data_IF_406873446608
#
_entry.id   IF_406873446608
#
_cell.length_a   1.000
_cell.length_b   1.000
_cell.length_c   1.000
_cell.angle_alpha   90.00
_cell.angle_beta   90.00
_cell.angle_gamma   90.00
#
_symmetry.space_group_name_H-M   'P 1'
#
loop_
_entity.id
_entity.type
_entity.pdbx_description
1 polymer ?
#
# COMPACT_ATOMS: atom_id res chain seq x y z
N UNK A 1 21.01 15.07 1.78
CA UNK A 1 20.27 14.77 2.86
C UNK A 1 19.12 14.16 3.12
N UNK A 2 19.57 12.93 3.38
CA UNK A 2 17.93 12.17 2.85
C UNK A 2 16.65 12.59 3.34
N UNK A 3 15.60 13.16 3.20
CA UNK A 3 14.48 13.61 3.87
C UNK A 3 13.89 12.17 4.64
N UNK A 4 13.68 12.86 5.82
CA UNK A 4 13.26 11.68 7.16
C UNK A 4 12.03 11.90 6.81
N UNK A 5 11.66 11.04 5.91
CA UNK A 5 10.21 10.63 5.62
C UNK A 5 9.57 10.13 6.98
N UNK A 6 9.04 11.05 7.64
CA UNK A 6 8.28 10.80 8.92
C UNK A 6 6.99 10.58 7.94
N UNK A 7 7.05 8.96 7.82
CA UNK A 7 5.41 8.12 7.27
C UNK A 7 3.86 8.58 8.22
N UNK A 8 3.40 10.37 7.63
CA UNK A 8 2.98 10.60 8.46
C UNK A 8 2.72 10.87 9.75
N UNK A 9 2.66 12.45 10.27
CA UNK A 9 2.37 12.79 11.60
C UNK A 9 0.73 12.23 11.94
N UNK A 10 0.85 10.54 12.47
CA UNK A 10 -0.21 9.83 12.36
C UNK A 10 -1.07 10.24 13.94
N UNK A 11 -0.48 10.66 14.80
CA UNK A 11 -0.99 10.86 15.68
C UNK A 11 -2.56 11.78 15.41
N UNK A 12 -2.43 12.65 14.72
CA UNK A 12 -3.24 14.10 14.86
C UNK A 12 -4.29 13.69 13.41
N UNK A 13 -3.71 12.38 12.54
CA UNK A 13 -4.43 12.03 11.19
C UNK A 13 -4.72 10.45 11.05
N UNK A 14 -4.44 10.01 12.03
CA UNK A 14 -5.13 8.12 11.87
C UNK A 14 -6.82 8.96 12.03
N UNK A 15 -7.49 8.15 11.20
CA UNK A 15 -9.00 8.25 11.28
C UNK A 15 -9.44 8.61 10.64
N UNK A 16 -9.05 10.06 9.84
CA UNK A 16 -9.64 10.87 9.06
C UNK A 16 -9.37 10.55 7.68
N UNK A 17 -11.12 10.43 6.58
CA UNK A 17 -10.80 10.99 5.23
C UNK A 17 -9.53 10.71 4.87
N UNK A 18 -9.35 10.15 3.80
CA UNK A 18 -8.33 10.73 2.61
C UNK A 18 -9.24 11.46 1.86
N UNK A 19 -7.91 12.54 2.10
CA UNK A 19 -8.34 14.10 1.05
C UNK A 19 -7.69 13.85 -0.22
N UNK A 20 -8.51 14.44 -1.59
CA UNK A 20 -7.77 14.68 -2.69
C UNK A 20 -6.72 15.14 -2.99
N UNK A 21 -5.82 14.96 -3.65
CA UNK A 21 -4.27 15.47 -3.95
C UNK A 21 -4.68 15.26 -5.29
N UNK A 22 -3.35 15.99 -6.31
CA UNK A 22 -3.19 15.54 -7.66
C UNK A 22 -1.93 15.22 -7.72
N UNK A 23 -1.13 14.21 -6.62
CA UNK A 23 0.14 13.98 -6.28
C UNK A 23 -0.89 12.33 -7.24
N UNK A 24 0.60 12.09 -7.42
CA UNK A 24 0.83 11.02 -8.56
C UNK A 24 2.00 10.10 -8.09
N UNK A 25 1.99 8.65 -7.56
CA UNK A 25 3.02 7.78 -7.36
C UNK A 25 3.22 6.83 -8.20
N UNK A 26 4.51 6.69 -9.60
CA UNK A 26 4.22 5.67 -10.37
C UNK A 26 5.06 4.55 -10.46
N UNK A 27 4.96 3.38 -10.58
CA UNK A 27 6.01 2.13 -10.50
C UNK A 27 6.70 2.28 -9.63
N UNK A 28 6.52 2.17 -8.28
CA UNK A 28 6.88 1.77 -7.30
C UNK A 28 7.01 0.06 -7.03
N UNK A 29 8.25 -0.34 -7.13
CA UNK A 29 8.46 -1.73 -7.50
C UNK A 29 9.42 -2.46 -5.91
N UNK A 30 8.07 -3.37 -5.45
CA UNK A 30 8.46 -4.31 -4.31
C UNK A 30 9.05 -5.62 -5.35
N UNK A 31 10.35 -5.99 -5.08
CA UNK A 31 11.59 -7.00 -5.26
C UNK A 31 10.95 -8.18 -5.03
N UNK A 32 10.39 -8.05 -3.45
CA UNK A 32 10.63 -9.31 -2.62
C UNK A 32 9.55 -8.95 -1.57
N UNK A 33 8.50 -10.32 -1.39
CA UNK A 33 8.28 -9.62 0.15
C UNK A 33 7.75 -11.41 0.75
N UNK A 34 8.44 -11.51 1.89
CA UNK A 34 7.88 -12.64 2.61
C UNK A 34 7.47 -13.00 4.03
N UNK A 35 6.90 -13.49 4.27
CA UNK A 35 6.66 -14.07 5.51
C UNK A 35 7.39 -14.85 6.11
N UNK A 36 7.91 -14.67 6.95
CA UNK A 36 9.19 -16.47 8.16
C UNK A 36 8.17 -16.80 8.71
N UNK A 37 8.12 -18.18 8.29
CA UNK A 37 7.56 -18.98 9.20
C UNK A 37 8.30 -19.81 10.13
N UNK A 38 8.30 -20.15 11.29
CA UNK A 38 8.90 -20.98 11.96
C UNK A 38 8.10 -22.36 12.19
N UNK A 39 8.52 -23.45 11.20
CA UNK A 39 7.92 -25.16 11.04
C UNK A 39 8.67 -26.47 11.89
N UNK A 40 8.68 -26.66 12.82
CA UNK A 40 9.37 -28.13 13.23
C UNK A 40 10.83 -27.33 13.70
N UNK A 41 11.27 -26.07 14.37
CA UNK A 41 12.37 -25.28 14.50
C UNK A 41 12.80 -24.94 13.48
N UNK A 42 12.60 -24.74 12.22
CA UNK A 42 13.39 -24.69 11.49
C UNK A 42 12.36 -23.29 10.59
N UNK A 43 13.29 -21.99 10.41
CA UNK A 43 12.42 -20.48 9.88
C UNK A 43 12.63 -20.92 8.16
N UNK A 44 11.66 -20.55 7.39
CA UNK A 44 11.13 -20.92 6.38
C UNK A 44 11.13 -19.12 5.83
N UNK A 45 11.35 -18.55 4.38
CA UNK A 45 10.98 -18.25 3.67
C UNK A 45 9.77 -18.22 3.03
N UNK A 46 8.57 -17.66 3.15
CA UNK A 46 7.24 -17.95 2.37
C UNK A 46 7.07 -17.07 1.18
N UNK A 47 6.88 -17.14 0.07
CA UNK A 47 6.66 -15.85 -0.74
C UNK A 47 5.12 -15.67 -0.43
N UNK A 48 5.13 -13.97 -0.10
CA UNK A 48 3.80 -13.55 -0.71
C UNK A 48 3.42 -14.16 -1.92
N UNK A 49 2.06 -14.60 -2.00
CA UNK A 49 1.15 -14.87 -3.28
C UNK A 49 -0.47 -14.73 -3.65
N UNK A 50 -1.32 -14.73 -4.24
CA UNK A 50 -2.39 -14.93 -3.42
C UNK A 50 -3.25 -15.56 -3.14
N UNK A 51 -3.02 -16.29 -2.69
CA UNK A 51 -3.49 -16.71 -1.42
C UNK A 51 -3.43 -16.37 0.29
N UNK A 52 -2.47 -15.87 0.22
CA UNK A 52 -2.07 -14.93 1.30
C UNK A 52 -1.95 -13.64 1.57
N UNK A 53 -2.32 -13.06 0.64
CA UNK A 53 -2.71 -11.43 0.64
C UNK A 53 -3.87 -10.96 1.05
N UNK A 54 -3.56 -9.78 1.87
CA UNK A 54 -5.01 -8.78 2.03
C UNK A 54 -4.49 -7.66 1.76
N UNK A 55 -5.65 -7.66 0.24
CA UNK A 55 -5.74 -6.26 -0.04
C UNK A 55 -5.92 -4.87 0.51
N UNK A 56 -5.38 -3.85 0.31
CA UNK A 56 -5.90 -3.06 1.33
C UNK A 56 -5.70 -1.36 0.05
N UNK A 57 -6.75 -1.21 -0.74
CA UNK A 57 -6.69 -0.19 -1.74
C UNK A 57 -7.67 0.43 -1.38
N UNK A 58 -7.70 1.68 -0.74
CA UNK A 58 -8.48 2.40 -0.13
C UNK A 58 -7.95 3.95 -0.23
N UNK A 59 -8.71 4.80 -0.06
CA UNK A 59 -10.56 4.57 0.06
C UNK A 59 -11.33 3.78 -1.38
N UNK A 60 -10.50 4.44 -2.44
CA UNK A 60 -11.36 4.21 -3.96
C UNK A 60 -10.15 3.07 -4.31
N UNK A 61 -10.37 1.74 -4.87
CA UNK A 61 -9.77 0.65 -5.55
C UNK A 61 -9.10 1.37 -7.37
N UNK A 62 -10.13 2.32 -7.70
CA UNK A 62 -9.57 2.46 -9.03
C UNK A 62 -8.61 3.64 -8.47
N UNK A 63 -8.45 4.18 -7.69
CA UNK A 63 -6.64 4.76 -7.85
C UNK A 63 -5.62 4.30 -7.64
N UNK A 64 -5.82 2.64 -7.56
CA UNK A 64 -4.51 2.08 -7.64
C UNK A 64 -4.21 1.00 -9.22
N UNK A 65 -3.41 0.90 -9.37
CA UNK A 65 -2.77 -0.17 -10.29
C UNK A 65 -1.85 -0.85 -10.44
N UNK A 66 -1.65 -2.83 -10.31
CA UNK A 66 -0.66 -3.12 -9.77
C UNK A 66 -1.02 -4.32 -10.72
N UNK A 67 0.88 -4.57 -10.70
CA UNK A 67 1.05 -5.80 -12.00
C UNK A 67 0.59 -7.34 -11.20
N UNK A 68 0.20 -7.49 -10.31
CA UNK A 68 -0.49 -9.02 -9.93
C UNK A 68 0.85 -9.29 -9.18
N UNK A 69 0.86 -10.10 -8.12
CA UNK A 69 1.85 -10.58 -7.36
C UNK A 69 2.85 -12.10 -7.93
N UNK A 70 3.90 -11.68 -8.07
CA UNK A 70 4.94 -13.09 -8.07
C UNK A 70 4.97 -14.29 -7.19
N UNK A 71 4.29 -14.97 -7.45
CA UNK A 71 4.08 -16.19 -6.47
C UNK A 71 5.78 -16.90 -6.04
N UNK A 72 6.34 -16.57 -6.65
CA UNK A 72 7.77 -17.28 -5.88
C UNK A 72 8.59 -15.99 -5.53
N UNK A 73 8.32 -14.68 -5.90
CA UNK A 73 8.96 -13.61 -5.01
C UNK A 73 8.40 -12.50 -3.94
N UNK A 74 7.16 -12.60 -4.35
CA UNK A 74 6.14 -12.08 -3.33
C UNK A 74 6.18 -10.82 -3.94
N UNK A 75 6.98 -10.50 -5.41
CA UNK A 75 7.49 -9.25 -5.77
C UNK A 75 5.85 -8.10 -6.70
N UNK A 76 5.88 -7.26 -6.93
CA UNK A 76 4.32 -6.26 -7.35
C UNK A 76 5.30 -5.04 -7.49
N UNK A 77 4.96 -4.35 -8.19
CA UNK A 77 4.55 -3.21 -9.29
C UNK A 77 3.59 -2.51 -8.49
N UNK A 78 2.92 -1.02 -7.89
CA UNK A 78 2.01 -0.72 -7.55
C UNK A 78 2.12 1.10 -7.91
N UNK A 79 1.17 1.09 -8.35
CA UNK A 79 1.18 2.84 -8.84
C UNK A 79 0.17 3.26 -7.66
N UNK A 80 -0.29 4.76 -7.83
CA UNK A 80 -1.27 5.22 -7.21
C UNK A 80 -1.77 6.70 -7.73
N UNK A 81 -2.57 7.04 -7.83
CA UNK A 81 -3.49 7.55 -9.09
C UNK A 81 -3.84 8.93 -8.16
N UNK A 82 -4.14 10.22 -8.83
CA UNK A 82 -4.99 11.23 -7.61
C UNK A 82 -6.32 11.07 -7.97
N UNK A 83 -7.02 11.93 -7.16
CA UNK A 83 -8.32 11.71 -6.99
C UNK A 83 -8.87 12.75 -7.14
N UNK A 84 -9.09 13.79 -7.85
CA UNK A 84 -9.46 15.35 -8.41
C UNK A 84 -10.97 15.44 -7.39
N UNK A 85 -11.89 14.17 -7.83
CA UNK A 85 -13.14 14.64 -7.44
C UNK A 85 -13.61 13.83 -5.87
N UNK A 86 -12.70 13.61 -4.93
CA UNK A 86 -13.11 13.37 -3.77
C UNK A 86 -13.21 14.61 -2.86
N UNK A 87 -14.05 15.13 -3.50
CA UNK A 87 -14.17 16.34 -2.69
C UNK A 87 -14.58 15.75 -1.38
N UNK A 88 -13.57 17.12 -0.10
CA UNK A 88 -13.49 16.91 1.54
C UNK A 88 -15.54 16.95 1.85
N UNK A 89 -16.02 15.83 1.99
CA UNK A 89 -17.40 15.98 2.47
C UNK A 89 -17.20 16.86 3.47
N UNK A 90 -17.98 17.97 3.59
CA UNK A 90 -18.06 19.31 4.45
C UNK A 90 -18.32 18.62 5.99
N UNK A 91 -17.25 18.85 7.30
CA UNK A 91 -18.42 18.29 8.37
C UNK A 91 -19.03 19.72 8.39
N UNK A 92 -20.34 19.13 8.67
CA UNK A 92 -21.49 20.21 8.96
C UNK A 92 -21.82 20.74 7.61
N UNK A 93 -22.82 21.11 7.05
CA UNK A 93 -23.47 22.30 6.42
C UNK A 93 -22.92 22.99 5.26
#
# INVERSE_FOLDING_TARGET
EFKRVNAIDQVANEGKPAVPTTTSVGEAIWHNTYLYRNIDGITYRVPMNDTRIGVMNCPLVTQFTSTGIDALTGGETVSIHPSPDLAPRRKDE
#
